data_IF_344658172348
#
_entry.id   IF_344658172348
#
_cell.length_a   1.000
_cell.length_b   1.000
_cell.length_c   1.000
_cell.angle_alpha   90.00
_cell.angle_beta   90.00
_cell.angle_gamma   90.00
#
_symmetry.space_group_name_H-M   'P 1'
#
loop_
_entity.id
_entity.type
_entity.pdbx_description
1 polymer ?
#
# COMPACT_ATOMS: atom_id res chain seq x y z
N UNK A 1 -0.20 -23.70 17.43
CA UNK A 1 -1.24 -23.13 18.50
C UNK A 1 -0.49 -21.93 18.95
N UNK A 2 -0.12 -20.60 19.29
CA UNK A 2 0.03 -19.83 20.19
C UNK A 2 -0.99 -19.98 21.42
N UNK A 3 0.54 -19.57 22.43
CA UNK A 3 -0.69 -19.78 24.18
C UNK A 3 -1.77 -18.63 24.11
N UNK A 4 -2.73 -19.27 24.75
CA UNK A 4 -4.08 -18.17 24.79
C UNK A 4 -3.37 -16.94 25.66
N UNK A 5 -4.11 -15.60 25.70
CA UNK A 5 -4.12 -14.59 26.68
C UNK A 5 -4.42 -15.12 27.79
N UNK A 6 -3.88 -14.54 29.13
CA UNK A 6 -3.30 -13.63 29.24
C UNK A 6 -1.46 -13.74 29.17
N UNK A 7 -1.48 -15.26 29.27
CA UNK A 7 -0.06 -15.52 28.48
C UNK A 7 0.71 -16.33 27.83
N UNK A 8 -0.03 -15.00 26.36
CA UNK A 8 0.54 -15.55 25.31
C UNK A 8 1.73 -15.46 25.13
N UNK A 9 2.89 -16.53 24.90
CA UNK A 9 4.27 -16.04 24.49
C UNK A 9 4.76 -15.16 23.72
N UNK A 10 5.56 -14.12 23.23
CA UNK A 10 6.34 -14.15 22.19
C UNK A 10 6.15 -14.46 20.60
N UNK A 11 6.14 -13.97 20.12
CA UNK A 11 7.09 -14.78 18.42
C UNK A 11 8.25 -14.34 18.36
N UNK A 12 9.29 -16.02 18.69
CA UNK A 12 10.43 -15.91 18.12
C UNK A 12 11.03 -15.55 17.02
N UNK A 13 10.67 -14.30 16.29
CA UNK A 13 10.88 -14.06 15.24
C UNK A 13 11.77 -12.98 14.98
N UNK A 14 13.11 -12.91 14.02
CA UNK A 14 13.50 -12.21 14.23
C UNK A 14 14.38 -11.80 13.19
N UNK A 15 14.13 -12.33 12.05
CA UNK A 15 14.58 -12.35 10.59
C UNK A 15 13.19 -12.68 9.69
N UNK A 16 12.67 -12.60 8.12
CA UNK A 16 11.89 -13.32 8.01
C UNK A 16 12.18 -14.90 7.32
N UNK A 17 13.66 -15.03 7.30
CA UNK A 17 13.47 -16.44 7.14
C UNK A 17 13.27 -17.41 8.27
N UNK A 18 12.47 -16.81 9.72
CA UNK A 18 13.25 -17.58 11.02
C UNK A 18 11.74 -18.79 10.84
N UNK A 19 12.13 -20.35 11.16
CA UNK A 19 11.30 -21.15 11.24
C UNK A 19 10.87 -21.36 12.72
N UNK A 20 9.46 -21.07 13.15
CA UNK A 20 8.58 -21.17 14.37
C UNK A 20 7.79 -22.35 14.37
N UNK A 21 7.83 -23.02 13.63
CA UNK A 21 6.65 -23.87 13.49
C UNK A 21 6.71 -25.23 12.72
N UNK A 22 6.02 -25.79 12.21
CA UNK A 22 5.67 -26.89 11.32
C UNK A 22 5.43 -26.96 9.82
N UNK A 23 6.45 -27.31 9.20
CA UNK A 23 5.84 -27.78 7.55
C UNK A 23 4.67 -28.10 6.96
N UNK A 24 3.59 -28.52 8.62
CA UNK A 24 2.21 -29.38 8.00
C UNK A 24 0.86 -28.33 9.33
N UNK A 25 -0.21 -28.43 9.17
CA UNK A 25 -1.28 -28.49 10.05
C UNK A 25 -1.11 -29.66 11.06
N UNK A 26 -0.85 -29.47 12.20
CA UNK A 26 -1.37 -30.48 13.47
C UNK A 26 -2.88 -30.82 13.53
N UNK A 27 -3.00 -31.89 13.31
CA UNK A 27 -4.67 -32.45 13.24
C UNK A 27 -4.96 -33.90 13.73
N UNK A 28 -5.78 -33.82 14.35
CA UNK A 28 -6.46 -35.63 14.87
C UNK A 28 -7.22 -36.46 13.87
N UNK A 29 -6.34 -37.22 13.14
CA UNK A 29 -6.83 -37.94 12.14
C UNK A 29 -8.22 -38.96 12.31
N UNK A 30 -9.03 -38.91 13.56
CA UNK A 30 -9.97 -39.81 13.71
C UNK A 30 -10.75 -38.38 13.55
N UNK A 31 -10.38 -37.28 13.30
CA UNK A 31 -11.50 -36.18 12.74
C UNK A 31 -11.81 -35.86 11.30
N UNK A 32 -11.04 -36.39 10.84
CA UNK A 32 -11.21 -36.38 8.91
C UNK A 32 -12.39 -37.16 8.97
N UNK A 33 -13.29 -36.79 8.14
CA UNK A 33 -14.24 -37.67 7.72
C UNK A 33 -14.67 -37.98 6.15
N UNK A 34 -13.67 -37.29 5.54
CA UNK A 34 -13.48 -37.38 4.17
C UNK A 34 -12.06 -37.07 3.74
N UNK A 35 -11.54 -37.46 2.28
CA UNK A 35 -10.58 -36.88 1.89
C UNK A 35 -10.80 -36.56 0.59
N UNK A 36 -10.81 -35.83 0.04
CA UNK A 36 -11.83 -35.53 -1.54
C UNK A 36 -10.32 -34.88 -2.32
N UNK A 37 -10.10 -35.82 -3.53
CA UNK A 37 -8.80 -35.93 -4.55
C UNK A 37 -9.32 -34.72 -5.54
N UNK A 38 -8.14 -34.03 -6.15
CA UNK A 38 -8.68 -33.43 -6.48
C UNK A 38 -7.46 -32.96 -7.38
N UNK A 39 -7.22 -32.75 -8.86
CA UNK A 39 -6.24 -31.96 -9.89
C UNK A 39 -6.45 -30.25 -10.28
N UNK A 40 -7.87 -29.63 -9.51
CA UNK A 40 -8.08 -28.82 -9.97
C UNK A 40 -7.19 -27.50 -9.73
N UNK A 41 -6.55 -26.74 -10.71
CA UNK A 41 -5.75 -25.52 -10.37
C UNK A 41 -6.40 -24.20 -9.37
N UNK A 42 -5.42 -23.27 -8.96
CA UNK A 42 -6.08 -21.98 -8.59
C UNK A 42 -6.80 -21.23 -10.02
N UNK A 43 -7.71 -20.74 -10.02
CA UNK A 43 -8.25 -19.78 -11.30
C UNK A 43 -7.97 -18.71 -10.72
N UNK A 44 -6.39 -18.13 -11.35
CA UNK A 44 -5.95 -16.70 -11.25
C UNK A 44 -6.15 -16.31 -12.36
N UNK A 45 -6.13 -14.75 -12.38
CA UNK A 45 -6.05 -14.23 -14.12
C UNK A 45 -4.32 -13.69 -14.20
N UNK A 46 -4.03 -13.31 -15.08
CA UNK A 46 -3.35 -12.79 -15.55
C UNK A 46 -3.06 -11.24 -15.09
N UNK A 47 -1.48 -10.67 -14.72
CA UNK A 47 -1.25 -9.55 -14.00
C UNK A 47 -1.86 -8.67 -15.47
N UNK A 48 -2.58 -7.44 -15.05
CA UNK A 48 -2.30 -6.16 -15.66
C UNK A 48 -0.65 -5.33 -15.96
N UNK A 49 -0.65 -5.51 -16.98
CA UNK A 49 0.53 -4.79 -17.57
C UNK A 49 1.00 -3.36 -16.82
N UNK A 50 1.85 -3.17 -16.56
CA UNK A 50 2.62 -1.70 -16.00
C UNK A 50 2.50 -0.74 -17.46
N UNK A 51 1.96 0.35 -16.61
CA UNK A 51 1.41 1.88 -17.13
C UNK A 51 2.87 2.71 -16.91
N UNK A 52 2.64 3.70 -17.65
CA UNK A 52 3.61 4.95 -17.47
C UNK A 52 3.63 5.56 -16.20
N UNK A 53 2.08 5.67 -15.62
CA UNK A 53 1.85 5.75 -14.63
C UNK A 53 2.32 4.94 -13.36
N UNK A 54 2.29 3.63 -13.48
CA UNK A 54 2.99 3.03 -12.34
C UNK A 54 4.07 3.27 -12.51
N UNK A 55 5.06 2.91 -13.29
CA UNK A 55 6.57 3.51 -13.50
C UNK A 55 6.92 5.00 -12.86
N UNK A 56 6.34 5.34 -13.08
CA UNK A 56 6.34 6.78 -12.80
C UNK A 56 6.15 7.01 -10.87
N UNK A 57 5.30 6.11 -10.55
CA UNK A 57 4.93 6.43 -8.88
C UNK A 57 6.05 5.27 -8.29
N UNK A 58 6.59 4.46 -9.42
CA UNK A 58 7.93 3.34 -9.31
C UNK A 58 8.83 4.32 -9.08
N UNK A 59 9.09 4.87 -9.87
CA UNK A 59 10.40 6.05 -10.10
C UNK A 59 10.35 7.19 -8.68
N UNK A 60 9.63 7.48 -8.25
CA UNK A 60 9.07 8.55 -6.91
C UNK A 60 9.22 7.60 -5.97
N UNK A 61 8.93 6.72 -5.64
CA UNK A 61 9.16 5.89 -4.21
C UNK A 61 10.28 5.27 -4.01
N UNK A 62 11.14 4.78 -5.70
CA UNK A 62 12.73 4.56 -5.15
C UNK A 62 13.47 5.41 -5.17
N UNK A 63 13.24 6.64 -5.63
CA UNK A 63 13.98 8.23 -5.54
C UNK A 63 13.87 8.37 -4.07
N UNK A 64 12.72 8.19 -3.41
CA UNK A 64 12.72 8.57 -1.53
C UNK A 64 13.38 7.32 -0.99
N UNK A 65 13.35 6.15 -1.27
CA UNK A 65 13.94 4.88 -0.88
C UNK A 65 15.25 5.55 -0.61
N UNK A 66 15.86 5.84 -2.02
CA UNK A 66 17.33 6.03 -2.29
C UNK A 66 17.68 6.88 -1.59
N UNK A 67 17.29 8.15 -1.17
CA UNK A 67 17.16 9.36 -0.64
C UNK A 67 17.50 9.37 0.97
N UNK A 68 16.49 8.05 1.74
CA UNK A 68 16.77 7.44 3.02
C UNK A 68 17.99 6.97 3.13
N UNK A 69 18.56 6.13 2.09
CA UNK A 69 19.72 5.50 2.43
C UNK A 69 20.79 6.28 2.28
N UNK A 70 21.17 7.20 1.54
CA UNK A 70 22.03 8.25 1.27
C UNK A 70 22.14 9.19 2.47
N UNK A 71 20.64 8.99 3.59
CA UNK A 71 21.17 10.21 4.52
C UNK A 71 21.03 8.71 5.39
N UNK A 72 21.17 7.99 5.28
CA UNK A 72 21.61 6.95 6.81
C UNK A 72 20.11 6.48 7.36
N UNK A 73 19.38 6.98 7.27
CA UNK A 73 17.66 6.42 8.16
C UNK A 73 17.64 5.26 7.57
N UNK A 74 17.53 4.22 6.18
CA UNK A 74 17.55 3.04 5.98
C UNK A 74 19.16 2.61 5.29
N UNK A 75 19.12 1.68 5.85
CA UNK A 75 20.34 0.61 5.40
C UNK A 75 20.01 0.45 3.74
N UNK A 76 21.78 -0.01 3.58
CA UNK A 76 21.67 -0.45 1.58
C UNK A 76 20.86 -1.49 1.12
N UNK A 77 20.31 -2.57 1.91
CA UNK A 77 19.31 -3.58 1.73
C UNK A 77 18.13 -3.29 2.12
N UNK A 78 17.96 -1.92 2.31
CA UNK A 78 16.39 -1.95 3.06
C UNK A 78 15.98 -2.33 4.36
N UNK A 79 14.93 -2.30 4.53
CA UNK A 79 14.30 -3.42 5.27
C UNK A 79 13.66 -4.06 4.66
N UNK A 80 13.03 -4.95 5.59
CA UNK A 80 11.68 -5.94 4.78
C UNK A 80 10.99 -5.82 4.34
N UNK A 81 10.48 -6.00 2.82
CA UNK A 81 9.50 -4.74 2.13
C UNK A 81 8.01 -5.75 2.34
N UNK A 82 7.34 -4.67 2.60
CA UNK A 82 5.55 -5.62 1.99
C UNK A 82 4.96 -4.62 1.31
N UNK A 83 4.50 -5.57 -0.22
CA UNK A 83 3.33 -4.73 -0.81
C UNK A 83 2.10 -5.14 -1.33
N UNK A 84 1.42 -4.18 -1.78
CA UNK A 84 0.13 -4.79 -1.89
C UNK A 84 0.28 -5.77 -2.73
N UNK A 85 -1.64 -5.69 -3.36
CA UNK A 85 -1.71 -6.34 -4.82
C UNK A 85 -2.27 -5.16 -5.79
N UNK A 86 -1.41 -5.11 -6.95
CA UNK A 86 -1.57 -4.80 -8.42
C UNK A 86 -1.12 -4.23 -9.09
N UNK A 87 -1.40 -3.63 -10.08
CA UNK A 87 -0.18 -2.84 -11.01
C UNK A 87 0.89 -1.66 -10.57
N UNK A 88 0.54 -0.75 -9.50
CA UNK A 88 1.65 0.16 -8.92
C UNK A 88 2.53 -0.99 -8.01
N UNK A 89 1.83 -1.91 -7.33
CA UNK A 89 2.93 -2.47 -6.34
C UNK A 89 3.81 -3.47 -7.71
N UNK A 90 3.31 -4.23 -8.72
CA UNK A 90 4.03 -4.66 -9.11
C UNK A 90 5.23 -3.76 -10.21
N UNK A 91 4.77 -2.30 -10.41
CA UNK A 91 5.95 -1.50 -10.89
C UNK A 91 7.25 -1.32 -9.99
N UNK A 92 6.45 -1.28 -8.53
CA UNK A 92 7.59 -0.61 -7.70
C UNK A 92 8.88 -2.10 -7.42
N UNK A 93 7.90 -3.47 -7.48
CA UNK A 93 9.16 -4.57 -7.76
C UNK A 93 10.02 -4.72 -8.86
N UNK A 94 9.44 -4.37 -10.05
CA UNK A 94 9.90 -4.31 -11.49
C UNK A 94 10.84 -3.14 -11.03
N UNK A 95 10.89 -2.22 -10.67
CA UNK A 95 11.62 -0.82 -10.39
C UNK A 95 12.93 -1.44 -9.53
N UNK A 96 12.84 -2.28 -8.69
CA UNK A 96 13.85 -2.40 -7.62
C UNK A 96 14.83 -3.48 -8.38
N UNK A 97 13.56 -4.40 -9.39
CA UNK A 97 14.34 -5.92 -9.59
C UNK A 97 15.28 -5.01 -11.20
N UNK A 98 14.97 -4.12 -11.78
CA UNK A 98 15.57 -3.82 -13.05
C UNK A 98 17.13 -3.06 -12.49
N UNK A 99 17.48 -2.99 -11.79
CA UNK A 99 18.66 -2.59 -11.00
C UNK A 99 19.21 -1.25 -11.04
N UNK A 100 18.19 -0.17 -11.55
CA UNK A 100 18.21 1.17 -11.61
C UNK A 100 18.11 1.67 -9.93
N UNK A 101 17.57 0.99 -9.09
CA UNK A 101 17.62 1.30 -7.37
C UNK A 101 19.10 0.95 -7.13
N UNK A 102 19.95 -0.03 -7.50
CA UNK A 102 20.82 -0.77 -6.77
C UNK A 102 20.89 -1.31 -5.42
N UNK A 103 19.72 -1.32 -4.98
CA UNK A 103 19.41 -2.43 -3.87
C UNK A 103 19.73 -3.59 -4.14
N UNK A 104 19.86 -4.30 -3.45
CA UNK A 104 20.80 -5.76 -3.19
C UNK A 104 20.36 -6.38 -1.82
N UNK A 105 20.24 -7.61 -1.75
CA UNK A 105 20.04 -8.47 -0.73
C UNK A 105 19.06 -8.12 0.53
N UNK A 106 17.68 -7.70 -0.20
CA UNK A 106 16.36 -7.16 -0.32
C UNK A 106 15.69 -8.48 0.45
N UNK A 107 14.78 -8.63 1.32
CA UNK A 107 13.86 -9.09 2.38
C UNK A 107 12.46 -8.99 2.01
N UNK A 108 11.33 -9.86 1.86
CA UNK A 108 10.22 -9.25 1.83
C UNK A 108 9.04 -10.03 3.12
N UNK A 109 8.73 -9.31 3.88
CA UNK A 109 7.88 -9.78 4.53
C UNK A 109 6.28 -9.04 3.87
N UNK A 110 5.61 -9.80 3.10
CA UNK A 110 4.04 -9.36 2.81
C UNK A 110 3.09 -10.25 3.01
N UNK A 111 1.84 -9.86 3.14
CA UNK A 111 0.67 -10.32 2.96
C UNK A 111 0.52 -11.78 2.13
N UNK A 112 0.60 -11.04 0.52
CA UNK A 112 0.40 -12.16 -1.04
C UNK A 112 1.51 -12.04 -1.83
N UNK A 113 2.60 -12.88 -2.04
CA UNK A 113 3.52 -12.82 -3.49
C UNK A 113 2.66 -12.88 -4.53
N UNK A 114 3.53 -11.84 -5.57
CA UNK A 114 2.39 -12.09 -7.24
C UNK A 114 4.13 -12.06 -7.53
N UNK A 115 3.58 -12.33 -9.45
CA UNK A 115 4.74 -12.86 -10.24
C UNK A 115 5.77 -11.39 -10.36
N UNK A 116 5.67 -10.63 -9.52
CA UNK A 116 6.97 -9.49 -10.13
C UNK A 116 7.62 -10.26 -8.71
N UNK A 117 7.73 -10.41 -7.76
CA UNK A 117 8.61 -11.42 -6.89
C UNK A 117 9.70 -12.22 -7.79
N UNK A 118 8.98 -13.03 -8.59
CA UNK A 118 9.90 -14.15 -9.33
C UNK A 118 10.67 -13.55 -10.23
N UNK A 119 10.38 -11.98 -10.58
CA UNK A 119 11.24 -11.40 -11.22
C UNK A 119 11.96 -10.60 -10.52
N UNK A 120 12.21 -10.65 -9.23
CA UNK A 120 13.03 -10.21 -8.37
C UNK A 120 14.00 -11.07 -7.51
N UNK A 121 13.42 -12.57 -7.47
CA UNK A 121 14.47 -13.35 -7.26
C UNK A 121 14.95 -13.49 -7.94
N UNK A 122 14.92 -13.79 -9.72
CA UNK A 122 15.45 -14.24 -10.95
C UNK A 122 16.40 -13.04 -11.03
N UNK A 123 16.30 -11.80 -10.75
CA UNK A 123 17.17 -10.34 -10.58
C UNK A 123 18.44 -10.83 -10.16
N UNK A 124 18.13 -11.90 -8.84
CA UNK A 124 19.43 -11.83 -7.75
C UNK A 124 19.28 -10.93 -6.69
N UNK A 125 18.28 -9.50 -6.98
CA UNK A 125 18.47 -8.80 -5.35
C UNK A 125 17.42 -9.34 -4.07
N UNK A 126 16.31 -10.23 -4.75
CA UNK A 126 15.79 -10.82 -3.23
C UNK A 126 16.97 -12.07 -2.37
N UNK A 127 16.52 -12.05 -1.99
CA UNK A 127 17.81 -13.64 -0.87
C UNK A 127 16.20 -14.00 -0.68
N UNK A 128 14.95 -13.37 0.31
CA UNK A 128 14.43 -14.09 0.94
C UNK A 128 12.56 -13.62 0.86
N UNK A 129 11.87 -14.15 1.06
CA UNK A 129 10.04 -13.65 1.31
C UNK A 129 9.34 -14.82 1.82
N UNK A 130 9.00 -13.73 3.31
CA UNK A 130 7.77 -14.49 3.97
C UNK A 130 6.48 -13.67 3.25
N UNK A 131 5.28 -14.82 3.24
CA UNK A 131 4.14 -13.87 3.08
C UNK A 131 3.05 -15.38 3.52
N UNK A 132 1.96 -14.92 3.61
CA UNK A 132 0.80 -15.88 3.37
C UNK A 132 0.07 -16.87 2.92
N UNK A 133 0.05 -16.12 1.48
CA UNK A 133 -0.75 -16.88 0.26
C UNK A 133 -0.08 -16.46 -0.80
N UNK A 134 0.34 -17.18 -2.20
CA UNK A 134 1.12 -16.74 -3.44
C UNK A 134 -0.08 -16.69 -4.34
N UNK A 135 -0.27 -15.65 -4.68
CA UNK A 135 -0.89 -15.35 -6.24
C UNK A 135 -0.65 -15.27 -7.38
N UNK A 136 0.09 -16.18 -8.26
CA UNK A 136 0.66 -15.74 -9.30
C UNK A 136 -0.44 -15.79 -10.64
N UNK A 137 0.07 -15.36 -11.72
CA UNK A 137 -0.87 -16.05 -13.07
C UNK A 137 -1.02 -17.18 -13.28
N UNK A 138 -1.44 -17.71 -14.28
CA UNK A 138 -1.17 -18.94 -14.79
C UNK A 138 0.19 -19.48 -15.13
N UNK A 139 0.96 -18.52 -16.02
CA UNK A 139 2.27 -18.28 -16.29
C UNK A 139 3.46 -18.31 -15.51
N UNK A 140 3.23 -17.37 -14.34
CA UNK A 140 3.62 -17.44 -12.90
C UNK A 140 3.60 -18.81 -11.73
N UNK A 141 2.88 -19.36 -12.16
CA UNK A 141 2.15 -20.43 -11.52
C UNK A 141 3.36 -21.95 -12.04
N UNK A 142 3.30 -21.84 -13.59
CA UNK A 142 4.05 -22.51 -14.30
C UNK A 142 5.64 -22.62 -14.19
N UNK A 143 5.93 -21.38 -14.26
CA UNK A 143 7.31 -20.79 -13.93
C UNK A 143 7.67 -20.80 -12.91
N UNK A 144 7.20 -21.06 -11.58
CA UNK A 144 6.96 -21.02 -9.75
C UNK A 144 7.48 -22.61 -9.85
N UNK A 145 6.32 -23.73 -10.40
CA UNK A 145 6.83 -25.12 -10.31
C UNK A 145 7.70 -25.64 -11.17
N UNK A 146 7.83 -25.39 -12.70
CA UNK A 146 9.17 -25.53 -13.12
C UNK A 146 10.52 -25.57 -12.53
N UNK A 147 10.75 -24.37 -11.98
CA UNK A 147 11.75 -23.79 -11.60
C UNK A 147 11.73 -23.88 -9.54
N UNK A 148 11.28 -25.20 -8.84
CA UNK A 148 10.68 -25.30 -7.75
C UNK A 148 11.92 -25.19 -6.79
N UNK A 149 13.29 -26.28 -7.34
CA UNK A 149 14.12 -26.25 -6.39
C UNK A 149 15.04 -24.68 -6.21
N UNK A 150 14.72 -23.93 -7.23
CA UNK A 150 15.43 -22.27 -7.15
C UNK A 150 14.52 -21.69 -6.58
N UNK A 151 12.93 -21.61 -5.98
CA UNK A 151 12.14 -20.51 -4.99
C UNK A 151 11.54 -21.74 -3.92
N UNK A 152 12.16 -22.71 -4.17
CA UNK A 152 11.25 -22.76 -2.56
C UNK A 152 12.23 -23.35 -1.62
N UNK A 153 13.35 -23.16 -1.86
CA UNK A 153 14.19 -22.75 -0.40
C UNK A 153 14.46 -21.28 0.29
N UNK A 154 13.93 -20.61 -0.95
CA UNK A 154 14.04 -19.08 -0.62
C UNK A 154 12.80 -18.23 -0.08
N UNK A 155 11.33 -19.09 0.15
CA UNK A 155 10.17 -18.49 0.31
C UNK A 155 9.84 -19.49 1.48
N UNK A 156 8.60 -18.96 2.35
CA UNK A 156 7.98 -18.99 3.66
C UNK A 156 6.49 -18.62 3.63
N UNK A 157 5.93 -19.58 3.31
CA UNK A 157 4.82 -19.27 3.94
C UNK A 157 4.04 -19.48 5.30
N UNK A 158 3.10 -18.23 5.90
CA UNK A 158 3.00 -18.31 7.90
C UNK A 158 1.54 -18.05 7.36
N UNK A 159 0.82 -18.68 8.70
CA UNK A 159 -0.66 -18.27 8.75
C UNK A 159 -1.03 -16.43 8.75
N UNK A 160 -1.63 -15.77 8.42
CA UNK A 160 -1.94 -14.33 8.39
C UNK A 160 -1.62 -13.72 9.81
N UNK A 161 -2.24 -14.73 10.46
CA UNK A 161 -1.78 -14.65 12.10
C UNK A 161 -0.27 -13.84 12.35
N UNK A 162 0.80 -14.53 11.78
CA UNK A 162 1.83 -14.47 12.02
C UNK A 162 2.46 -13.52 11.17
N UNK A 163 2.27 -13.47 9.68
CA UNK A 163 2.48 -12.25 8.87
C UNK A 163 1.81 -11.47 9.15
N UNK A 164 1.06 -11.11 9.18
CA UNK A 164 0.20 -9.63 9.84
C UNK A 164 0.55 -9.55 11.21
N UNK A 165 1.25 -9.98 12.03
CA UNK A 165 1.33 -9.39 13.27
C UNK A 165 1.98 -8.25 13.80
N UNK A 166 1.36 -7.26 14.49
CA UNK A 166 2.09 -6.35 14.51
C UNK A 166 2.83 -6.19 15.49
N UNK A 167 3.51 -7.02 16.18
CA UNK A 167 4.43 -7.66 16.93
C UNK A 167 5.93 -7.24 16.20
N UNK A 168 5.68 -8.87 15.13
CA UNK A 168 6.76 -8.63 14.34
C UNK A 168 7.10 -7.80 13.01
N UNK A 169 5.78 -7.07 12.66
CA UNK A 169 6.01 -6.12 11.70
C UNK A 169 6.50 -4.81 11.87
N UNK A 170 6.50 -4.82 13.23
CA UNK A 170 7.23 -3.68 14.25
C UNK A 170 8.68 -3.69 14.66
N UNK A 171 8.65 -4.85 14.70
CA UNK A 171 10.02 -5.15 15.28
C UNK A 171 11.21 -5.74 14.17
N UNK A 172 10.36 -6.06 13.20
CA UNK A 172 11.48 -5.88 11.51
C UNK A 172 11.34 -4.77 10.90
N UNK A 173 10.95 -3.59 11.32
CA UNK A 173 10.97 -2.41 10.72
C UNK A 173 10.38 -2.59 9.52
N UNK A 174 9.25 -3.27 9.17
CA UNK A 174 8.55 -3.52 7.50
C UNK A 174 8.49 -2.11 6.88
N UNK A 175 8.88 -1.97 5.52
CA UNK A 175 8.66 -0.82 5.06
C UNK A 175 7.01 -1.40 4.24
N UNK A 176 6.03 -0.56 4.38
CA UNK A 176 4.65 -1.32 4.44
C UNK A 176 4.34 0.06 3.04
N UNK A 177 3.80 -0.95 1.70
CA UNK A 177 3.55 0.11 0.56
C UNK A 177 2.14 -0.69 0.42
N UNK A 178 0.89 0.17 -0.01
CA UNK A 178 -0.43 0.03 -0.20
C UNK A 178 -1.26 0.97 -0.95
N UNK A 179 -2.18 0.53 -2.12
CA UNK A 179 -3.03 1.57 -2.79
C UNK A 179 -4.33 1.89 -2.01
N UNK A 180 -4.49 3.20 -2.04
CA UNK A 180 -5.69 3.98 -1.50
C UNK A 180 -7.26 3.59 -2.91
N UNK A 181 -8.31 3.66 -2.37
CA UNK A 181 -9.14 4.37 -3.27
C UNK A 181 -8.84 6.05 -3.60
N UNK A 182 -8.65 6.88 -2.07
CA UNK A 182 -8.51 8.14 -2.27
C UNK A 182 -7.79 8.58 -1.49
N UNK A 183 -7.20 9.83 -0.97
CA UNK A 183 -6.18 10.35 0.30
C UNK A 183 -6.80 11.95 0.36
N UNK A 184 -7.31 12.10 1.36
CA UNK A 184 -7.11 13.25 1.46
C UNK A 184 -6.17 14.55 1.90
N UNK A 185 -5.72 15.62 1.87
CA UNK A 185 -5.14 16.99 1.79
C UNK A 185 -4.01 17.01 3.42
N UNK A 186 -5.01 16.05 3.95
CA UNK A 186 -4.50 16.01 5.38
C UNK A 186 -3.80 14.64 5.61
N UNK A 187 -3.59 13.84 4.69
CA UNK A 187 -3.12 12.02 4.87
C UNK A 187 -3.85 10.66 5.96
N UNK A 188 -5.23 11.48 5.80
CA UNK A 188 -6.38 10.30 5.78
C UNK A 188 -6.49 9.58 4.36
N UNK A 189 -6.96 8.36 4.62
CA UNK A 189 -7.02 7.15 3.24
C UNK A 189 -7.75 6.39 3.58
N UNK A 190 -8.63 6.10 2.39
CA UNK A 190 -9.92 5.50 1.68
C UNK A 190 -9.50 4.14 1.56
N UNK A 191 -9.56 3.08 1.95
CA UNK A 191 -8.69 2.30 1.07
C UNK A 191 -10.10 0.93 0.55
N UNK A 192 -11.22 1.18 1.10
CA UNK A 192 -12.42 0.18 1.00
C UNK A 192 -13.74 0.77 0.54
N UNK A 193 -14.36 2.16 0.52
CA UNK A 193 -15.56 2.23 0.36
C UNK A 193 -15.42 3.92 -0.33
N UNK A 194 -15.75 3.08 -2.32
CA UNK A 194 -16.00 3.98 -3.15
C UNK A 194 -17.43 4.96 -2.93
N UNK A 195 -17.18 6.22 -2.80
CA UNK A 195 -18.04 7.17 -2.62
C UNK A 195 -19.14 6.91 -1.60
N UNK A 196 -17.93 6.63 -0.08
CA UNK A 196 -18.14 6.67 1.22
C UNK A 196 -19.20 5.10 1.94
N UNK A 197 -19.51 4.22 0.29
CA UNK A 197 -20.64 3.45 0.98
C UNK A 197 -20.58 2.55 0.31
N UNK A 198 -19.61 2.32 -1.15
CA UNK A 198 -19.58 1.08 -1.76
C UNK A 198 -18.14 0.24 -1.87
N UNK A 199 -18.07 -0.59 -1.20
CA UNK A 199 -17.10 -1.63 -0.86
C UNK A 199 -16.88 -2.17 -2.35
N UNK A 200 -15.41 -2.02 -2.13
CA UNK A 200 -14.64 -2.38 -3.54
C UNK A 200 -14.02 -3.90 -3.08
N UNK A 201 -13.19 -4.11 -1.94
CA UNK A 201 -13.02 -5.59 -1.60
C UNK A 201 -12.80 -5.54 -0.17
N UNK A 202 -12.14 -4.54 0.93
CA UNK A 202 -12.05 -5.29 1.67
C UNK A 202 -10.67 -4.11 2.31
N UNK A 203 -10.51 -3.78 3.58
CA UNK A 203 -9.15 -3.62 4.62
C UNK A 203 -8.09 -4.05 4.31
N UNK A 204 -8.11 -5.37 4.47
CA UNK A 204 -7.37 -6.40 4.55
C UNK A 204 -5.90 -6.09 5.49
N UNK A 205 -5.14 -7.02 5.07
CA UNK A 205 -3.85 -6.55 6.23
C UNK A 205 -3.15 -4.98 6.00
N UNK A 206 -3.75 -3.96 5.00
CA UNK A 206 -3.31 -2.55 4.69
C UNK A 206 -3.15 -1.89 6.46
N UNK A 207 -4.28 -1.89 7.16
CA UNK A 207 -3.78 -1.56 8.00
C UNK A 207 -2.74 -2.26 9.78
N UNK A 208 -2.85 -3.61 9.50
CA UNK A 208 -2.07 -4.39 10.05
C UNK A 208 -0.53 -3.82 9.84
N UNK A 209 -0.14 -3.35 8.66
CA UNK A 209 1.47 -3.50 8.26
C UNK A 209 1.31 -1.56 8.40
N UNK A 210 0.54 -0.88 8.18
CA UNK A 210 0.78 0.76 7.92
C UNK A 210 0.53 1.01 9.66
N UNK A 211 0.06 0.82 10.08
CA UNK A 211 0.25 0.85 11.34
C UNK A 211 1.27 0.55 12.90
N UNK A 212 2.07 -0.43 12.10
CA UNK A 212 2.87 -1.25 12.72
C UNK A 212 4.65 -1.17 11.71
N UNK A 213 4.77 -0.24 10.60
CA UNK A 213 5.36 -0.65 9.95
C UNK A 213 6.45 0.75 10.21
N UNK A 214 7.73 0.63 9.77
CA UNK A 214 9.35 1.76 10.01
C UNK A 214 8.38 2.80 9.53
N UNK A 215 8.01 2.90 7.94
CA UNK A 215 7.80 3.63 7.08
C UNK A 215 6.49 3.11 6.47
N UNK A 216 5.21 4.00 6.35
CA UNK A 216 3.69 3.72 5.92
C UNK A 216 3.66 4.04 4.85
N UNK A 217 3.79 4.03 3.70
CA UNK A 217 3.67 4.74 2.28
C UNK A 217 2.28 4.14 1.55
N UNK A 218 1.05 5.47 1.17
CA UNK A 218 0.24 4.93 0.17
C UNK A 218 0.38 5.55 -1.24
N UNK A 219 0.32 4.85 -1.95
CA UNK A 219 0.95 5.16 -3.56
C UNK A 219 -0.52 5.06 -4.19
N UNK A 220 -0.82 5.84 -5.15
CA UNK A 220 -2.16 5.68 -6.07
C UNK A 220 -1.61 6.89 -7.12
N UNK A 221 -2.48 6.53 -8.55
CA UNK A 221 -2.26 7.54 -9.64
C UNK A 221 -3.13 8.88 -9.11
N UNK A 222 -2.58 9.93 -9.67
CA UNK A 222 -3.20 11.34 -8.62
C UNK A 222 -4.73 11.43 -9.45
N UNK A 223 -4.91 10.74 -10.58
CA UNK A 223 -6.44 10.79 -10.87
C UNK A 223 -6.66 9.36 -11.62
N UNK A 224 -8.29 9.44 -11.35
CA UNK A 224 -8.44 8.22 -12.69
C UNK A 224 -9.82 8.66 -13.72
N UNK A 225 -9.81 7.97 -14.76
CA UNK A 225 -10.58 8.04 -15.72
C UNK A 225 -12.46 8.65 -15.06
N UNK A 226 -13.39 9.08 -15.40
CA UNK A 226 -14.59 8.59 -15.26
C UNK A 226 -14.93 8.46 -16.93
N UNK A 227 -16.92 8.02 -16.88
CA UNK A 227 -17.02 7.86 -18.05
C UNK A 227 -17.43 9.08 -19.40
N UNK A 228 -16.34 9.93 -18.52
CA UNK A 228 -16.80 11.23 -19.79
C UNK A 228 -15.67 11.98 -19.96
N UNK A 229 -14.45 11.71 -18.90
CA UNK A 229 -13.37 12.81 -18.64
C UNK A 229 -11.86 11.77 -18.26
N UNK A 230 -10.89 12.02 -19.23
CA UNK A 230 -9.91 11.22 -18.74
C UNK A 230 -9.49 10.91 -17.31
N UNK A 231 -9.27 12.62 -16.84
CA UNK A 231 -8.81 12.85 -15.23
C UNK A 231 -10.36 12.56 -14.34
N UNK A 232 -11.34 12.51 -14.83
CA UNK A 232 -12.64 12.86 -14.01
C UNK A 232 -12.68 12.46 -13.17
N UNK A 233 -11.62 11.62 -11.87
CA UNK A 233 -11.77 11.61 -10.27
C UNK A 233 -10.46 12.12 -9.99
N UNK A 234 -10.54 13.12 -9.01
CA UNK A 234 -9.16 13.02 -8.07
C UNK A 234 -8.67 12.04 -7.58
N UNK A 235 -7.69 11.54 -6.86
CA UNK A 235 -7.26 10.68 -6.28
C UNK A 235 -6.65 11.49 -4.42
N UNK A 236 -6.35 12.59 -4.77
CA UNK A 236 -5.92 13.49 -3.77
C UNK A 236 -7.43 14.81 -3.96
N UNK A 237 -8.24 14.53 -2.52
CA UNK A 237 -9.83 14.70 -2.18
C UNK A 237 -9.49 16.17 -0.62
N UNK A 238 -10.45 16.72 -0.74
CA UNK A 238 -10.57 17.44 0.74
C UNK A 238 -10.51 17.00 1.63
N UNK A 239 -11.15 15.86 1.89
CA UNK A 239 -11.82 14.86 2.90
C UNK A 239 -12.22 13.55 2.30
N UNK A 240 -11.50 12.63 3.16
CA UNK A 240 -11.90 11.27 2.28
C UNK A 240 -13.38 10.94 2.78
N UNK A 241 -13.85 10.36 1.86
CA UNK A 241 -15.51 9.80 2.16
C UNK A 241 -15.73 8.70 3.35
N UNK A 242 -14.61 7.74 3.57
CA UNK A 242 -14.70 6.83 4.33
C UNK A 242 -13.06 6.79 4.76
N UNK A 243 -12.57 6.39 5.56
CA UNK A 243 -11.19 6.61 6.61
C UNK A 243 -11.41 4.88 7.47
N UNK A 244 -9.97 5.09 6.49
CA UNK A 244 -9.92 3.56 7.08
C UNK A 244 -8.37 3.46 7.60
N UNK A 245 -7.22 5.02 6.86
CA UNK A 245 -6.55 5.02 8.07
C UNK A 245 -6.08 6.54 7.89
N UNK A 246 -5.73 6.55 9.65
CA UNK A 246 -5.95 8.31 9.72
C UNK A 246 -4.43 8.68 9.24
N UNK A 247 -4.05 10.14 9.64
CA UNK A 247 -2.97 10.87 9.57
C UNK A 247 -2.06 10.54 10.29
N UNK A 248 -2.26 9.71 11.62
CA UNK A 248 -1.36 9.52 12.46
C UNK A 248 -0.65 7.94 11.84
N UNK A 249 -1.42 7.55 10.75
CA UNK A 249 -0.87 5.92 10.29
C UNK A 249 0.01 5.71 9.14
N UNK A 250 0.28 7.57 8.19
CA UNK A 250 0.69 7.41 7.66
C UNK A 250 1.91 8.32 7.18
N UNK A 251 3.14 7.67 6.36
CA UNK A 251 4.55 8.64 6.58
C UNK A 251 4.86 8.92 5.66
N UNK A 252 3.86 9.05 4.23
CA UNK A 252 4.85 9.44 3.01
C UNK A 252 3.14 9.07 1.94
N UNK A 253 2.88 10.39 1.37
CA UNK A 253 2.01 9.87 -0.39
C UNK A 253 2.86 9.88 -1.45
N UNK A 254 2.41 9.02 -2.45
CA UNK A 254 3.21 8.99 -3.26
C UNK A 254 2.05 8.92 -4.70
N UNK A 255 2.00 9.73 -5.83
CA UNK A 255 1.61 9.66 -6.91
C UNK A 255 3.00 9.77 -8.28
N UNK A 256 2.14 10.03 -9.40
CA UNK A 256 2.88 9.82 -10.66
C UNK A 256 3.54 11.66 -11.07
N UNK A 257 3.10 12.49 -10.20
CA UNK A 257 3.45 14.25 -9.21
C UNK A 257 4.38 14.12 -8.95
N UNK A 258 4.85 12.90 -7.76
CA UNK A 258 5.27 12.92 -7.21
C UNK A 258 5.29 12.55 -5.33
N UNK A 259 6.11 12.80 -4.38
CA UNK A 259 5.73 12.33 -3.34
C UNK A 259 5.80 12.92 -2.46
N UNK A 260 4.61 13.22 -1.11
CA UNK A 260 4.98 14.15 -0.26
C UNK A 260 5.22 13.48 1.47
N UNK A 261 6.36 13.93 1.56
CA UNK A 261 6.91 13.13 3.43
C UNK A 261 6.53 14.00 4.24
N UNK A 262 5.57 13.14 4.66
CA UNK A 262 4.45 13.87 5.68
C UNK A 262 5.11 13.82 7.32
N UNK A 263 6.32 13.23 7.57
CA UNK A 263 6.67 12.83 8.60
C UNK A 263 7.07 14.10 9.56
N UNK A 264 6.35 13.99 10.68
CA UNK A 264 6.80 15.67 11.53
C UNK A 264 5.93 17.08 11.46
N UNK A 265 4.82 16.64 10.21
CA UNK A 265 3.88 17.41 10.04
C UNK A 265 2.90 17.80 10.63
N UNK A 266 2.30 19.11 10.54
CA UNK A 266 0.82 19.56 11.24
C UNK A 266 -0.05 19.04 9.85
N UNK A 267 -0.96 18.79 10.17
CA UNK A 267 -2.16 19.09 9.40
C UNK A 267 -1.84 19.77 7.98
N UNK A 268 -1.70 21.20 8.56
CA UNK A 268 -1.80 23.10 7.57
C UNK A 268 -0.60 22.14 6.64
N UNK A 269 0.79 21.81 7.31
CA UNK A 269 1.68 21.73 6.98
C UNK A 269 1.83 20.36 5.86
N UNK A 270 0.86 19.60 6.03
CA UNK A 270 0.83 17.96 5.10
C UNK A 270 -0.30 18.48 4.06
N UNK A 271 -1.27 19.60 4.13
CA UNK A 271 -2.42 20.15 3.40
C UNK A 271 -1.45 20.47 2.43
N UNK A 272 -0.46 21.40 2.38
CA UNK A 272 0.37 22.49 1.06
C UNK A 272 1.38 21.17 0.85
N UNK A 273 2.39 20.20 1.26
CA UNK A 273 3.02 18.77 0.86
C UNK A 273 1.90 18.30 0.05
N UNK A 274 0.41 17.81 0.13
CA UNK A 274 0.05 16.71 -0.53
C UNK A 274 -0.33 17.57 -2.02
N UNK A 275 -0.85 18.53 -1.87
CA UNK A 275 -1.08 19.63 -2.43
C UNK A 275 -0.13 19.75 -3.81
N UNK A 276 1.09 20.39 -3.45
CA UNK A 276 1.89 20.77 -4.11
C UNK A 276 2.52 19.25 -4.84
N UNK A 277 2.85 18.31 -3.66
CA UNK A 277 3.65 16.97 -4.83
C UNK A 277 2.80 16.85 -5.27
N UNK A 278 1.49 15.89 -4.95
CA UNK A 278 0.91 14.65 -5.09
C UNK A 278 -0.48 14.94 -5.72
N UNK A 279 -0.96 16.21 -5.78
CA UNK A 279 -2.43 16.15 -6.61
C UNK A 279 -2.16 16.69 -7.79
N UNK A 280 -2.84 15.79 -9.06
CA UNK A 280 -2.62 16.09 -10.51
C UNK A 280 -3.25 18.17 -10.96
N UNK A 281 -1.92 18.30 -11.89
CA UNK A 281 -2.15 19.84 -12.02
C UNK A 281 -3.71 20.68 -12.43
N UNK A 282 -4.57 19.34 -12.86
CA UNK A 282 -5.80 20.02 -12.91
C UNK A 282 -6.93 20.30 -11.58
N UNK A 283 -6.18 19.39 -10.64
CA UNK A 283 -6.87 19.19 -9.45
C UNK A 283 -6.12 20.51 -8.16
N UNK A 284 -4.91 20.63 -8.13
CA UNK A 284 -3.96 21.29 -7.52
C UNK A 284 -4.53 22.82 -7.74
N UNK A 285 -5.15 23.69 -8.48
CA UNK A 285 -5.93 25.06 -8.13
C UNK A 285 -7.24 24.70 -7.73
N UNK A 286 -8.12 23.62 -7.38
CA UNK A 286 -9.21 23.27 -6.78
C UNK A 286 -8.92 23.13 -5.36
N UNK A 287 -7.94 22.32 -4.99
CA UNK A 287 -7.68 22.06 -4.05
C UNK A 287 -7.31 22.74 -3.00
N UNK A 288 -5.95 23.83 -3.50
CA UNK A 288 -5.48 25.00 -2.55
C UNK A 288 -6.81 26.00 -2.49
N UNK A 289 -7.72 26.15 -3.20
CA UNK A 289 -8.69 27.47 -2.98
C UNK A 289 -9.88 26.81 -2.11
N UNK A 290 -10.08 25.55 -2.01
CA UNK A 290 -10.66 24.94 -0.42
C UNK A 290 -9.79 24.71 0.19
N UNK A 291 -8.17 24.76 0.51
CA UNK A 291 -7.82 24.80 1.84
C UNK A 291 -7.50 26.32 1.84
N UNK A 292 -7.09 27.33 1.16
CA UNK A 292 -7.19 28.70 1.79
C UNK A 292 -8.23 29.13 2.24
N UNK A 293 -9.43 28.74 1.47
CA UNK A 293 -10.76 29.47 2.19
C UNK A 293 -11.22 28.72 3.58
N UNK A 294 -10.32 27.30 3.37
CA UNK A 294 -10.91 26.23 4.75
C UNK A 294 -9.92 27.18 5.80
N UNK A 295 -8.86 27.20 5.68
CA UNK A 295 -8.14 27.75 6.50
C UNK A 295 -8.42 29.15 7.30
N UNK A 296 -8.80 30.16 5.95
CA UNK A 296 -9.09 31.87 6.57
C UNK A 296 -10.01 31.55 7.71
N UNK A 297 -11.19 30.40 7.53
CA UNK A 297 -12.67 30.93 7.76
C UNK A 297 -12.46 30.20 9.20
N UNK A 298 -11.97 28.80 9.31
CA UNK A 298 -11.30 28.41 10.68
C UNK A 298 -10.07 29.39 11.56
N UNK A 299 -9.52 29.89 10.87
CA UNK A 299 -8.21 30.50 11.64
C UNK A 299 -9.03 31.74 12.50
N UNK A 300 -10.02 32.15 11.68
CA UNK A 300 -10.98 33.19 12.66
C UNK A 300 -11.77 33.18 13.21
N UNK A 301 -11.75 32.09 13.53
CA UNK A 301 -12.91 31.46 14.75
C UNK A 301 -11.73 30.41 15.75
N UNK A 302 -10.42 30.29 15.58
CA UNK A 302 -9.93 30.08 15.93
C UNK A 302 -9.91 27.86 16.22
N UNK A 303 -10.37 27.34 15.33
CA UNK A 303 -10.13 26.14 14.68
C UNK A 303 -9.76 26.10 13.68
N UNK A 304 -8.08 26.38 13.39
CA UNK A 304 -7.55 26.26 12.81
C UNK A 304 -6.34 24.79 12.67
N UNK A 305 -6.37 23.88 13.34
CA UNK A 305 -5.74 22.66 13.55
C UNK A 305 -5.77 21.71 12.48
N UNK A 306 -6.99 21.56 11.91
CA UNK A 306 -7.38 20.97 10.66
C UNK A 306 -8.12 21.71 10.36
N UNK A 307 -8.26 22.70 8.71
CA UNK A 307 -9.16 23.28 8.61
C UNK A 307 -10.20 22.67 7.61
N UNK A 308 -11.44 22.58 7.80
CA UNK A 308 -12.85 22.07 6.79
C UNK A 308 -14.11 23.09 6.47
N UNK A 309 -13.72 23.32 5.63
CA UNK A 309 -15.38 23.59 5.46
C UNK A 309 -16.55 22.70 5.07
N UNK A 310 -16.81 22.40 6.52
CA UNK A 310 -18.10 20.81 6.48
C UNK A 310 -18.91 20.63 5.36
N UNK A 311 -19.41 21.60 4.85
CA UNK A 311 -20.55 21.57 4.20
C UNK A 311 -20.12 21.69 2.96
N UNK A 312 -18.79 21.85 2.46
CA UNK A 312 -18.32 21.84 0.83
C UNK A 312 -17.62 20.39 0.90
N UNK A 313 -16.97 19.89 1.76
CA UNK A 313 -15.91 19.07 2.12
C UNK A 313 -15.92 17.37 0.69
N UNK A 314 -17.44 17.60 0.37
CA UNK A 314 -17.64 16.33 -0.57
C UNK A 314 -17.94 17.03 -1.80
N UNK A 315 -18.00 18.19 -1.99
CA UNK A 315 -18.79 18.77 -2.98
C UNK A 315 -17.60 18.59 -4.43
N UNK A 316 -16.75 17.83 -4.65
CA UNK A 316 -16.41 16.82 -5.27
C UNK A 316 -16.63 15.55 -6.00
N UNK A 317 -17.14 14.95 -4.73
CA UNK A 317 -17.71 13.65 -4.92
C UNK A 317 -19.37 14.06 -5.42
N UNK A 318 -19.96 15.06 -5.32
CA UNK A 318 -21.13 15.48 -5.67
C UNK A 318 -20.82 15.73 -6.59
N UNK A 319 -20.31 16.51 -7.53
CA UNK A 319 -20.01 16.88 -8.64
C UNK A 319 -19.74 15.77 -9.82
N UNK A 320 -19.10 14.89 -9.31
CA UNK A 320 -18.77 13.62 -9.77
C UNK A 320 -19.88 12.62 -10.21
N UNK A 321 -20.89 12.80 -9.12
CA UNK A 321 -22.46 12.24 -9.34
C UNK A 321 -23.08 12.33 -10.17
N UNK A 322 -23.22 14.38 -10.11
CA UNK A 322 -24.15 15.22 -11.19
C UNK A 322 -23.75 14.99 -12.38
N UNK A 323 -22.35 15.31 -12.78
CA UNK A 323 -21.79 15.69 -13.84
C UNK A 323 -20.85 14.87 -14.33
N UNK A 324 -20.75 13.93 -13.73
CA UNK A 324 -19.50 13.06 -14.41
C UNK A 324 -17.71 13.04 -13.88
N UNK A 325 -17.68 14.37 -13.52
CA UNK A 325 -15.98 14.62 -12.82
C UNK A 325 -16.29 15.63 -11.42
N UNK A 326 -14.67 15.61 -11.14
CA UNK A 326 -15.07 16.41 -9.53
C UNK A 326 -14.32 17.42 -10.23
N UNK A 327 -14.01 17.56 -11.27
CA UNK A 327 -13.25 19.22 -11.57
C UNK A 327 -14.44 20.38 -11.70
N UNK A 328 -14.62 21.09 -10.06
CA UNK A 328 -15.38 21.61 -9.75
C UNK A 328 -14.69 23.65 -10.52
N UNK A 329 -15.95 24.31 -10.90
CA UNK A 329 -15.45 25.38 -11.36
C UNK A 329 -15.12 26.38 -10.04
N UNK A 330 -15.82 26.46 -8.91
CA UNK A 330 -15.83 27.38 -7.81
C UNK A 330 -16.15 26.63 -6.70
N UNK A 331 -15.63 26.36 -5.47
CA UNK A 331 -16.49 25.73 -4.50
C UNK A 331 -17.58 27.30 -4.09
N UNK A 332 -18.43 26.37 -3.45
CA UNK A 332 -19.84 27.18 -3.14
C UNK A 332 -19.61 28.11 -1.41
#
# INVERSE_FOLDING_TARGET
MTDLPPRRKPYLIMAPEDRIGTPHIPLDPERVVAIVESDYPDQTLPNAPEDDTSRAIARNLIEFLKHEVDHGRLPQNLLPLQSGIGNIANAVVGGLASGGANFKNLKVWTEVLQDSFLDLFDSGNLDFATATSIRFSPDGFHRFYENWDQYAPKLLLRSQQVSNSPEIIRRLGVIGMNTPVEVDIYAHANSTCVMGSRMLNGLGGSADFLRSAKYSIMHTPSTRPSKTDPHGISCIVPMCTHVDQTEHDLDMIVTEQGFADVRGMSPRERAREIIDKCAHPEYRPILLDYFEKAEFECLRKGWGHEPHLLWNAFDMHKHLNEHGTMKLPTWG
#
